data_IF_876467102404
#
_entry.id   IF_876467102404
#
_cell.length_a   1.000
_cell.length_b   1.000
_cell.length_c   1.000
_cell.angle_alpha   90.00
_cell.angle_beta   90.00
_cell.angle_gamma   90.00
#
_symmetry.space_group_name_H-M   'P 1'
#
loop_
_entity.id
_entity.type
_entity.pdbx_description
1 polymer ?
#
# COMPACT_ATOMS: atom_id res chain seq x y z
N UNK A 1 -54.19 2.94 -41.94
CA UNK A 1 -53.44 2.47 -42.54
C UNK A 1 -51.84 2.56 -42.53
N UNK A 2 -50.79 1.57 -42.69
CA UNK A 2 -49.56 1.69 -42.15
C UNK A 2 -49.08 3.08 -43.33
N UNK A 3 -48.30 3.56 -42.53
CA UNK A 3 -47.25 5.45 -43.16
C UNK A 3 -46.38 4.41 -44.04
N UNK A 4 -45.24 3.21 -43.69
CA UNK A 4 -44.58 2.63 -44.45
C UNK A 4 -45.00 2.11 -45.62
N UNK A 5 -45.88 1.57 -45.65
CA UNK A 5 -46.25 0.47 -47.11
C UNK A 5 -47.50 1.57 -47.60
N UNK A 6 -48.13 2.95 -47.20
CA UNK A 6 -48.55 3.44 -48.19
C UNK A 6 -47.68 4.81 -48.93
N UNK A 7 -46.21 4.83 -48.39
CA UNK A 7 -45.44 6.09 -48.76
C UNK A 7 -44.51 5.04 -50.15
N UNK A 8 -44.34 3.68 -49.70
CA UNK A 8 -43.98 2.61 -50.79
C UNK A 8 -44.43 2.59 -51.60
N UNK A 9 -46.14 2.53 -51.53
CA UNK A 9 -46.86 2.71 -53.00
C UNK A 9 -47.28 3.69 -53.64
N UNK A 10 -46.60 5.35 -52.76
CA UNK A 10 -46.93 5.98 -53.47
C UNK A 10 -45.36 6.27 -54.42
N UNK A 11 -44.29 6.00 -53.97
CA UNK A 11 -43.20 5.43 -54.57
C UNK A 11 -43.23 4.64 -55.66
N UNK A 12 -43.73 4.01 -55.64
CA UNK A 12 -43.86 2.55 -56.58
C UNK A 12 -44.29 3.06 -57.75
N UNK A 13 -45.74 3.78 -57.69
CA UNK A 13 -46.24 4.63 -58.18
C UNK A 13 -47.83 3.69 -58.66
N UNK A 14 -47.49 2.35 -57.39
CA UNK A 14 -49.22 1.86 -57.34
C UNK A 14 -50.21 2.21 -56.37
N UNK A 15 -50.06 3.23 -55.64
CA UNK A 15 -50.73 3.84 -54.30
C UNK A 15 -52.21 4.31 -54.98
N UNK A 16 -53.11 3.47 -54.36
CA UNK A 16 -54.69 4.55 -54.62
C UNK A 16 -54.64 6.14 -54.17
N UNK A 17 -55.82 6.50 -54.95
CA UNK A 17 -55.80 8.10 -54.51
C UNK A 17 -56.30 8.15 -52.62
N UNK A 18 -56.31 7.35 -52.01
CA UNK A 18 -57.00 7.49 -50.68
C UNK A 18 -55.04 7.40 -50.19
N UNK A 19 -54.37 6.84 -50.79
CA UNK A 19 -52.81 6.57 -49.74
C UNK A 19 -52.38 7.36 -50.02
N UNK A 20 -52.35 8.01 -51.21
CA UNK A 20 -51.67 9.12 -51.67
C UNK A 20 -52.08 10.11 -50.62
N UNK A 21 -53.75 10.81 -50.61
CA UNK A 21 -54.11 11.37 -49.90
C UNK A 21 -53.43 11.60 -47.87
N UNK A 22 -53.22 10.03 -47.39
CA UNK A 22 -53.23 10.05 -46.37
C UNK A 22 -51.51 10.33 -46.18
N UNK A 23 -51.04 10.28 -46.96
CA UNK A 23 -48.99 10.08 -47.07
C UNK A 23 -49.03 12.12 -46.89
N UNK A 24 -49.73 12.53 -48.01
CA UNK A 24 -49.63 13.98 -48.23
C UNK A 24 -49.98 14.75 -46.73
N UNK A 25 -51.13 14.29 -46.01
CA UNK A 25 -51.23 14.68 -44.74
C UNK A 25 -50.52 14.35 -43.94
N UNK A 26 -49.75 13.34 -43.76
CA UNK A 26 -48.85 13.07 -42.63
C UNK A 26 -47.55 13.60 -42.84
N UNK A 27 -46.81 13.93 -44.14
CA UNK A 27 -45.62 14.73 -44.92
C UNK A 27 -46.45 16.00 -44.74
N UNK A 28 -47.49 16.55 -44.13
CA UNK A 28 -47.91 18.16 -44.26
C UNK A 28 -47.96 18.18 -42.77
N UNK A 29 -48.30 17.69 -41.67
CA UNK A 29 -47.89 17.30 -40.59
C UNK A 29 -46.40 17.51 -39.53
N UNK A 30 -45.98 16.74 -40.52
CA UNK A 30 -43.97 16.10 -40.24
C UNK A 30 -43.38 17.76 -40.57
N UNK A 31 -43.67 18.17 -41.62
CA UNK A 31 -43.72 19.83 -41.98
C UNK A 31 -43.67 20.93 -41.27
N UNK A 32 -44.87 20.96 -41.08
CA UNK A 32 -45.66 21.41 -39.75
C UNK A 32 -44.64 21.23 -38.27
N UNK A 33 -44.35 20.80 -38.18
CA UNK A 33 -43.80 19.96 -36.74
C UNK A 33 -42.04 20.73 -37.08
N UNK A 34 -41.83 20.32 -37.85
CA UNK A 34 -40.22 20.60 -38.33
C UNK A 34 -39.85 22.65 -38.55
N UNK A 35 -41.01 23.18 -39.07
CA UNK A 35 -41.14 24.55 -39.27
C UNK A 35 -41.69 25.58 -38.22
N UNK A 36 -42.82 25.13 -37.09
CA UNK A 36 -42.83 25.51 -35.70
C UNK A 36 -41.87 25.39 -34.72
N UNK A 37 -41.39 26.27 -34.71
CA UNK A 37 -39.73 26.63 -33.57
C UNK A 37 -40.73 26.56 -31.94
N UNK A 38 -42.05 27.14 -32.17
CA UNK A 38 -42.83 26.74 -31.11
C UNK A 38 -43.52 25.85 -30.42
N UNK A 39 -43.47 24.97 -31.11
CA UNK A 39 -43.44 23.51 -31.05
C UNK A 39 -42.24 22.77 -30.48
N UNK A 40 -41.20 23.58 -30.66
CA UNK A 40 -39.86 22.73 -29.86
C UNK A 40 -39.08 23.36 -28.59
N UNK A 41 -40.15 24.33 -28.27
CA UNK A 41 -39.89 25.47 -26.93
C UNK A 41 -39.95 24.75 -25.43
N UNK A 42 -40.93 23.98 -25.80
CA UNK A 42 -41.04 23.31 -24.21
C UNK A 42 -40.29 21.77 -24.14
N UNK A 43 -39.25 21.92 -24.20
CA UNK A 43 -38.00 21.07 -23.32
C UNK A 43 -38.90 20.97 -22.02
N UNK A 44 -38.95 20.07 -21.27
CA UNK A 44 -39.34 20.19 -19.82
C UNK A 44 -38.32 20.12 -19.05
N UNK A 45 -36.81 20.58 -19.60
CA UNK A 45 -35.53 21.01 -18.96
C UNK A 45 -34.75 21.84 -19.29
N UNK A 46 -35.66 22.77 -18.44
CA UNK A 46 -34.63 24.44 -18.46
C UNK A 46 -33.11 23.94 -18.31
N UNK A 47 -32.42 25.02 -19.14
CA UNK A 47 -30.89 25.24 -18.99
C UNK A 47 -30.53 25.19 -17.36
N UNK A 48 -29.38 24.72 -16.76
CA UNK A 48 -29.25 24.92 -15.71
C UNK A 48 -28.83 26.73 -15.33
N UNK A 49 -29.19 26.81 -14.68
CA UNK A 49 -28.25 28.72 -14.41
C UNK A 49 -26.57 28.45 -13.89
N UNK A 50 -25.92 28.58 -13.49
CA UNK A 50 -24.45 28.82 -13.60
C UNK A 50 -24.48 28.36 -11.81
N UNK A 51 -25.23 29.17 -11.32
CA UNK A 51 -25.31 29.17 -9.65
C UNK A 51 -25.52 27.13 -9.36
N UNK A 52 -26.29 26.77 -9.91
CA UNK A 52 -27.22 25.44 -10.06
C UNK A 52 -26.20 24.13 -10.30
N UNK A 53 -24.72 25.57 -11.50
CA UNK A 53 -23.71 24.24 -12.28
C UNK A 53 -23.12 24.23 -10.45
N UNK A 54 -22.46 25.34 -10.02
CA UNK A 54 -21.31 25.28 -9.05
C UNK A 54 -22.18 25.06 -7.55
N UNK A 55 -23.47 24.47 -7.33
CA UNK A 55 -23.88 23.90 -6.56
C UNK A 55 -23.82 22.05 -6.75
N UNK A 56 -23.81 22.11 -7.80
CA UNK A 56 -23.67 20.52 -8.29
C UNK A 56 -21.70 20.24 -8.15
N UNK A 57 -21.23 20.94 -9.06
CA UNK A 57 -19.58 20.42 -9.03
C UNK A 57 -19.39 20.46 -7.61
N UNK A 58 -19.91 21.52 -6.49
CA UNK A 58 -19.45 21.58 -5.01
C UNK A 58 -20.22 20.02 -4.47
N UNK A 59 -21.50 19.35 -4.86
CA UNK A 59 -21.41 18.62 -4.37
C UNK A 59 -20.85 16.78 -5.04
N UNK A 60 -20.84 16.89 -5.97
CA UNK A 60 -19.92 15.96 -6.80
C UNK A 60 -18.54 16.09 -6.21
N UNK A 61 -17.69 17.01 -5.92
CA UNK A 61 -16.25 17.00 -5.35
C UNK A 61 -16.47 17.07 -3.83
N UNK A 62 -17.78 17.38 -2.95
CA UNK A 62 -17.42 16.72 -1.80
C UNK A 62 -17.81 15.44 -1.39
N UNK A 63 -18.81 14.65 -2.77
CA UNK A 63 -19.02 13.22 -2.19
C UNK A 63 -18.70 12.47 -2.75
N UNK A 64 -18.06 12.59 -3.64
CA UNK A 64 -16.59 11.66 -4.65
C UNK A 64 -14.91 12.15 -4.87
N UNK A 65 -15.14 13.32 -3.95
CA UNK A 65 -13.47 13.23 -4.01
C UNK A 65 -12.96 13.65 -2.05
N UNK A 66 -14.02 14.54 -1.23
CA UNK A 66 -14.04 14.91 -0.04
C UNK A 66 -13.64 13.88 0.71
N UNK A 67 -15.09 13.21 0.48
CA UNK A 67 -15.67 12.23 1.56
C UNK A 67 -14.81 10.86 1.34
N UNK A 68 -14.29 10.02 0.24
CA UNK A 68 -13.73 9.35 0.28
C UNK A 68 -12.12 9.49 0.74
N UNK A 69 -11.84 10.84 0.27
CA UNK A 69 -10.37 10.87 0.33
C UNK A 69 -9.96 10.94 2.16
N UNK A 70 -11.16 11.75 3.08
CA UNK A 70 -11.13 11.86 4.21
C UNK A 70 -11.47 10.46 4.75
N UNK A 71 -11.90 9.68 4.12
CA UNK A 71 -12.54 8.43 4.35
C UNK A 71 -11.18 6.82 4.85
N UNK A 72 -10.26 7.29 3.99
CA UNK A 72 -9.41 6.68 3.07
C UNK A 72 -8.14 7.17 4.65
N UNK A 73 -7.82 8.09 4.68
CA UNK A 73 -7.00 9.00 5.87
C UNK A 73 -7.17 8.69 7.22
N UNK A 74 -8.88 8.39 7.39
CA UNK A 74 -9.23 7.49 9.17
C UNK A 74 -8.92 6.41 8.80
N UNK A 75 -9.14 5.77 7.81
CA UNK A 75 -8.65 4.35 7.56
C UNK A 75 -7.33 4.21 7.78
N UNK A 76 -6.51 4.60 7.42
CA UNK A 76 -5.16 4.63 7.49
C UNK A 76 -4.88 5.20 9.13
N UNK A 77 -5.29 6.50 9.20
CA UNK A 77 -4.70 6.58 10.55
C UNK A 77 -5.17 5.53 11.36
N UNK A 78 -6.06 4.79 11.29
CA UNK A 78 -6.60 3.85 12.37
C UNK A 78 -5.84 2.43 12.47
N UNK A 79 -5.24 2.15 11.36
CA UNK A 79 -4.22 0.79 10.79
C UNK A 79 -2.75 1.44 11.38
N UNK A 80 -2.25 2.66 11.28
CA UNK A 80 -1.44 3.27 12.14
C UNK A 80 -1.39 3.05 13.26
N UNK A 81 -2.34 3.63 14.09
CA UNK A 81 -2.68 3.56 15.41
C UNK A 81 -2.16 2.07 16.05
N UNK A 82 -3.04 0.95 15.23
CA UNK A 82 -2.94 -0.42 15.66
C UNK A 82 -1.72 -0.86 15.58
N UNK A 83 -1.09 -0.77 14.30
CA UNK A 83 0.43 -1.28 14.14
C UNK A 83 1.33 -0.48 15.59
N UNK A 84 1.48 0.28 15.57
CA UNK A 84 2.01 1.42 16.56
C UNK A 84 2.31 1.03 18.22
N UNK A 85 0.55 0.52 18.59
CA UNK A 85 0.10 0.62 19.48
C UNK A 85 1.08 -1.14 19.78
N UNK A 86 0.68 -2.19 18.66
CA UNK A 86 0.96 -3.80 19.03
C UNK A 86 2.59 -3.58 18.92
N UNK A 87 3.46 -2.99 17.85
CA UNK A 87 4.72 -3.18 17.56
C UNK A 87 5.49 -1.97 19.19
N UNK A 88 4.94 -1.12 19.67
CA UNK A 88 5.38 -0.33 20.58
C UNK A 88 5.16 -0.86 21.87
N UNK A 89 4.14 -1.39 22.23
CA UNK A 89 4.24 -2.45 23.37
C UNK A 89 4.97 -3.58 23.27
N UNK A 90 5.26 -4.26 22.17
CA UNK A 90 6.23 -5.22 21.76
C UNK A 90 7.72 -4.98 21.93
N UNK A 91 7.85 -3.36 21.59
CA UNK A 91 8.99 -2.87 21.80
C UNK A 91 9.66 -2.74 23.33
N UNK A 92 8.32 -2.17 23.51
CA UNK A 92 8.68 -1.87 25.70
C UNK A 92 8.80 -3.33 26.07
N UNK A 93 7.89 -3.83 25.97
CA UNK A 93 8.84 -5.90 26.37
C UNK A 93 9.87 -5.65 26.15
N UNK A 94 10.00 -6.05 25.20
CA UNK A 94 11.45 -6.53 24.50
C UNK A 94 12.19 -5.78 25.68
N UNK A 95 12.62 -4.56 25.51
CA UNK A 95 13.33 -3.49 26.36
C UNK A 95 13.58 -4.01 28.15
N UNK A 96 12.64 -3.95 28.24
CA UNK A 96 12.30 -4.06 29.38
C UNK A 96 12.47 -5.99 30.16
N UNK A 97 12.36 -6.93 28.84
CA UNK A 97 13.33 -7.99 29.24
C UNK A 97 14.72 -8.46 29.01
N UNK A 98 15.25 -6.91 28.64
CA UNK A 98 16.74 -7.02 28.13
C UNK A 98 17.49 -7.21 29.87
N UNK A 99 18.30 -8.23 29.96
CA UNK A 99 19.23 -8.43 30.73
C UNK A 99 20.50 -8.32 30.73
N UNK A 100 21.00 -8.34 29.34
CA UNK A 100 22.35 -7.72 28.90
C UNK A 100 22.75 -6.70 28.20
N UNK A 101 23.49 -5.82 28.62
CA UNK A 101 24.15 -4.79 27.99
C UNK A 101 24.14 -4.68 26.66
N UNK A 102 24.48 -3.81 26.04
CA UNK A 102 25.21 -3.76 24.27
C UNK A 102 26.35 -4.00 24.46
N UNK A 103 27.01 -3.85 26.02
CA UNK A 103 28.99 -4.11 25.71
C UNK A 103 28.90 -5.21 26.61
N UNK A 104 28.17 -5.96 27.25
CA UNK A 104 27.85 -7.18 27.88
C UNK A 104 27.92 -8.30 26.48
N UNK A 105 26.55 -8.19 25.95
CA UNK A 105 26.38 -8.86 24.94
C UNK A 105 28.04 -8.21 23.87
N UNK A 106 28.45 -7.47 23.23
CA UNK A 106 30.20 -7.39 22.51
C UNK A 106 31.19 -8.19 23.47
N UNK A 107 31.10 -8.28 24.68
CA UNK A 107 32.02 -9.19 25.62
C UNK A 107 31.52 -10.54 25.31
N UNK A 108 30.48 -11.03 25.22
CA UNK A 108 30.16 -12.86 25.28
C UNK A 108 30.10 -12.85 23.48
N UNK A 109 30.13 -11.81 22.75
CA UNK A 109 30.51 -12.17 21.02
C UNK A 109 31.87 -12.12 21.22
N UNK A 110 32.92 -11.62 21.51
CA UNK A 110 34.11 -11.52 21.37
C UNK A 110 34.58 -13.16 22.02
N UNK A 111 34.08 -13.57 23.20
CA UNK A 111 34.21 -14.59 23.70
C UNK A 111 34.03 -15.91 22.57
N UNK A 112 33.19 -15.83 22.07
CA UNK A 112 32.37 -16.36 21.12
C UNK A 112 33.29 -16.47 20.07
N UNK A 113 33.64 -15.51 19.81
CA UNK A 113 34.38 -15.48 18.23
C UNK A 113 35.81 -16.33 18.47
N UNK A 114 36.57 -15.91 19.38
CA UNK A 114 37.91 -16.57 20.26
C UNK A 114 38.20 -18.17 20.04
N UNK A 115 36.66 -18.58 20.35
CA UNK A 115 36.21 -19.86 21.08
C UNK A 115 36.10 -20.63 19.39
N UNK A 116 35.19 -19.93 18.27
CA UNK A 116 35.35 -20.16 17.09
C UNK A 116 36.59 -20.74 16.54
N UNK A 117 37.24 -19.38 16.38
CA UNK A 117 38.63 -19.47 15.90
C UNK A 117 39.64 -20.64 16.05
N UNK A 118 39.51 -20.75 17.38
CA UNK A 118 40.44 -21.50 18.51
C UNK A 118 39.86 -23.09 18.14
N UNK A 119 39.35 -23.40 18.26
CA UNK A 119 38.62 -24.70 17.74
C UNK A 119 38.48 -25.28 16.60
N UNK A 120 38.63 -24.41 15.70
CA UNK A 120 38.58 -24.25 14.02
C UNK A 120 39.94 -24.69 13.22
N UNK A 121 40.11 -25.95 13.33
CA UNK A 121 41.62 -26.04 12.25
C UNK A 121 41.19 -25.10 11.22
N UNK A 122 40.65 -24.32 10.26
CA UNK A 122 40.38 -23.68 9.19
C UNK A 122 40.96 -22.30 9.31
N UNK A 123 40.94 -21.65 10.38
CA UNK A 123 41.32 -20.37 10.66
C UNK A 123 42.91 -20.35 11.11
N UNK A 124 43.50 -20.84 10.72
CA UNK A 124 45.28 -20.71 10.98
C UNK A 124 46.03 -19.61 10.54
N UNK A 125 45.23 -18.68 9.79
CA UNK A 125 45.88 -17.54 9.67
C UNK A 125 45.32 -16.50 10.45
N UNK A 126 44.57 -16.81 11.44
CA UNK A 126 43.77 -15.67 12.21
C UNK A 126 44.65 -15.69 13.65
N UNK A 127 45.61 -14.72 13.78
CA UNK A 127 46.20 -14.60 14.69
C UNK A 127 46.01 -14.25 15.75
N UNK A 128 44.88 -14.49 16.54
CA UNK A 128 44.36 -14.10 17.89
C UNK A 128 45.05 -14.97 19.15
N UNK A 129 45.02 -13.83 20.28
CA UNK A 129 45.66 -14.95 21.27
C UNK A 129 44.87 -14.67 22.39
N UNK A 130 43.80 -13.81 22.01
CA UNK A 130 42.91 -13.62 23.46
C UNK A 130 41.47 -12.67 22.58
N UNK A 131 40.44 -12.92 23.55
CA UNK A 131 39.06 -12.54 22.77
C UNK A 131 39.39 -10.81 22.52
N UNK A 132 39.93 -9.65 23.48
CA UNK A 132 40.61 -9.13 23.15
C UNK A 132 41.24 -8.05 21.96
N UNK A 133 41.58 -9.08 21.13
CA UNK A 133 42.05 -8.99 19.96
C UNK A 133 41.09 -8.81 19.03
N UNK A 134 39.59 -9.11 19.10
CA UNK A 134 38.92 -8.89 18.23
C UNK A 134 38.07 -7.17 18.60
N UNK A 135 38.04 -6.33 17.36
CA UNK A 135 37.48 -5.63 17.56
C UNK A 135 36.20 -5.56 16.93
N UNK A 136 35.27 -4.66 17.68
CA UNK A 136 34.02 -4.31 17.10
C UNK A 136 33.71 -3.07 16.11
N UNK A 137 33.70 -3.70 15.14
CA UNK A 137 33.39 -2.40 13.86
C UNK A 137 32.23 -2.39 14.00
N UNK A 138 30.91 -2.98 14.09
CA UNK A 138 29.29 -2.84 14.59
C UNK A 138 28.71 -3.40 15.58
N UNK A 139 27.90 -3.19 15.98
CA UNK A 139 26.91 -3.60 16.77
C UNK A 139 25.37 -3.13 16.53
N UNK A 140 24.56 -3.55 15.99
CA UNK A 140 23.47 -3.33 15.64
C UNK A 140 22.30 -4.00 16.27
N UNK A 141 21.13 -3.40 17.44
CA UNK A 141 20.09 -4.14 18.11
C UNK A 141 19.09 -4.57 17.21
N UNK A 142 18.33 -5.79 16.39
CA UNK A 142 17.56 -6.37 16.03
C UNK A 142 16.19 -6.95 17.02
N UNK A 143 14.98 -6.58 15.83
CA UNK A 143 14.14 -6.83 17.50
C UNK A 143 13.20 -8.25 16.36
N UNK A 144 13.65 -9.15 17.58
CA UNK A 144 12.33 -10.02 17.64
C UNK A 144 11.12 -10.28 18.31
N UNK A 145 10.22 -10.14 17.43
CA UNK A 145 8.79 -9.93 17.20
C UNK A 145 8.66 -11.12 17.81
N UNK A 146 7.40 -11.11 18.24
CA UNK A 146 6.58 -12.41 19.07
C UNK A 146 5.49 -12.60 19.03
N UNK A 147 4.44 -13.03 17.52
CA UNK A 147 3.03 -12.70 17.27
C UNK A 147 2.08 -13.34 18.58
N UNK A 148 2.35 -14.37 19.06
CA UNK A 148 1.58 -14.83 19.87
C UNK A 148 1.59 -14.81 21.55
N UNK A 149 2.51 -13.88 22.16
CA UNK A 149 2.71 -13.10 23.36
C UNK A 149 3.88 -12.09 22.83
N UNK A 150 3.24 -10.92 23.00
CA UNK A 150 4.28 -9.99 22.71
C UNK A 150 4.83 -9.58 23.94
N UNK A 151 4.87 -10.37 24.88
CA UNK A 151 5.84 -10.16 26.25
C UNK A 151 7.21 -10.89 26.31
N UNK A 152 6.84 -11.92 25.33
CA UNK A 152 7.89 -12.73 24.56
C UNK A 152 8.88 -12.09 23.39
N UNK A 153 8.59 -11.15 23.03
CA UNK A 153 9.61 -9.84 22.09
C UNK A 153 10.85 -9.80 22.62
N UNK A 154 11.78 -9.84 22.29
CA UNK A 154 12.99 -9.38 22.64
C UNK A 154 13.68 -8.89 21.46
N UNK A 155 14.87 -8.02 21.98
CA UNK A 155 16.35 -7.59 21.31
C UNK A 155 17.54 -8.85 21.10
N UNK A 156 17.78 -8.93 19.75
CA UNK A 156 19.58 -9.40 19.84
C UNK A 156 19.92 -8.75 19.50
N UNK A 157 21.52 -8.36 19.70
CA UNK A 157 22.65 -7.71 19.27
C UNK A 157 23.14 -8.18 18.04
N UNK A 158 23.76 -8.14 16.95
CA UNK A 158 24.33 -8.57 15.46
C UNK A 158 25.48 -7.96 15.82
N UNK A 159 26.56 -8.68 15.90
CA UNK A 159 27.92 -8.17 16.38
C UNK A 159 28.36 -8.46 15.77
N UNK A 160 29.26 -7.61 14.77
CA UNK A 160 30.06 -7.63 13.46
C UNK A 160 31.88 -7.14 14.33
N UNK A 161 32.84 -8.39 14.28
CA UNK A 161 34.14 -8.44 14.85
C UNK A 161 35.14 -8.92 13.48
N UNK A 162 35.94 -7.84 13.57
CA UNK A 162 37.22 -8.16 13.16
C UNK A 162 38.64 -8.56 14.06
N UNK A 163 39.51 -9.33 13.37
CA UNK A 163 40.86 -9.53 14.07
C UNK A 163 42.20 -8.07 13.22
N UNK A 164 42.57 -7.58 14.12
CA UNK A 164 43.95 -6.42 13.77
C UNK A 164 44.38 -7.08 12.83
N UNK A 165 44.49 -6.31 11.45
CA UNK A 165 45.71 -7.25 10.90
C UNK A 165 45.60 -8.35 9.72
N UNK A 166 43.94 -8.69 9.78
CA UNK A 166 43.18 -10.08 9.05
C UNK A 166 42.41 -9.71 8.39
N UNK A 167 42.48 -10.25 7.25
CA UNK A 167 41.07 -9.69 6.19
C UNK A 167 39.45 -10.58 7.15
N UNK A 168 40.23 -11.34 8.42
CA UNK A 168 38.44 -12.06 8.93
C UNK A 168 37.78 -11.51 9.74
N UNK A 169 36.40 -11.64 9.28
CA UNK A 169 34.97 -11.07 9.64
C UNK A 169 33.98 -12.13 10.16
N UNK A 170 33.74 -11.65 11.18
CA UNK A 170 32.77 -12.24 12.13
C UNK A 170 31.53 -11.77 12.50
N UNK A 171 30.78 -12.21 12.70
CA UNK A 171 29.20 -12.09 12.28
C UNK A 171 28.63 -12.63 13.68
N UNK A 172 27.90 -11.45 15.12
CA UNK A 172 27.66 -12.94 16.19
C UNK A 172 26.36 -12.22 16.26
N UNK A 173 25.12 -12.98 16.48
CA UNK A 173 23.40 -12.97 17.11
C UNK A 173 23.84 -13.02 18.33
N UNK A 174 23.48 -12.11 19.56
CA UNK A 174 23.33 -12.37 21.11
C UNK A 174 22.75 -11.64 21.31
N UNK A 175 21.83 -12.93 22.13
CA UNK A 175 20.06 -12.58 22.62
C UNK A 175 20.20 -11.84 23.88
N UNK A 176 19.58 -10.34 24.28
CA UNK A 176 20.03 -9.78 25.04
C UNK A 176 19.27 -10.09 26.58
N UNK A 177 18.52 -11.59 26.65
CA UNK A 177 17.75 -12.12 27.61
C UNK A 177 18.35 -13.23 28.93
N UNK A 178 19.52 -13.74 27.79
CA UNK A 178 19.95 -14.71 28.52
C UNK A 178 21.34 -15.08 27.90
N UNK A 179 22.02 -14.15 27.03
CA UNK A 179 23.40 -13.75 26.66
C UNK A 179 23.87 -15.32 25.68
N UNK A 180 22.62 -16.17 25.27
CA UNK A 180 22.96 -16.86 24.46
C UNK A 180 23.33 -16.68 22.62
N UNK A 181 24.41 -17.17 22.49
CA UNK A 181 25.45 -16.66 20.87
C UNK A 181 24.98 -17.78 19.75
N UNK A 182 25.11 -17.24 18.56
CA UNK A 182 25.82 -17.99 17.36
C UNK A 182 25.93 -17.09 16.31
N UNK A 183 27.11 -17.87 16.31
CA UNK A 183 28.25 -17.49 14.46
C UNK A 183 26.92 -17.37 13.49
N UNK A 184 26.76 -16.60 12.90
CA UNK A 184 25.65 -16.18 12.00
C UNK A 184 26.39 -15.86 10.46
N UNK A 185 27.59 -15.33 10.51
CA UNK A 185 28.67 -15.14 9.26
C UNK A 185 30.40 -15.19 9.66
N UNK A 186 30.99 -15.81 8.90
CA UNK A 186 32.40 -15.42 8.85
C UNK A 186 32.75 -15.46 7.23
N UNK A 187 33.62 -14.39 7.02
CA UNK A 187 34.36 -13.93 5.81
C UNK A 187 35.94 -14.21 5.96
#
# INVERSE_FOLDING_TARGET
>A
MNFDEAFNHCRDGVATEEEKQFVKEQLAKANEFLQNESVREESPVKEADAEDVKKAKKKFKWKYIVIPFCSLVCALAVIAAILGGVFGSAASYAKKSAVYSKSACIDIAKAKAFEFVSDSNNFTYVNAASKDDFQTEDAEADFNYNGKDLKNSYYTYIIELEVKRSDFEIKIEVDTRNGDCKVIKVD
#
